data_IF_814888263060
#
_entry.id   IF_814888263060
#
_cell.length_a   1.000
_cell.length_b   1.000
_cell.length_c   1.000
_cell.angle_alpha   90.00
_cell.angle_beta   90.00
_cell.angle_gamma   90.00
#
_symmetry.space_group_name_H-M   'P 1'
#
loop_
_entity.id
_entity.type
_entity.pdbx_description
1 polymer ?
#
# COMPACT_ATOMS: atom_id res chain seq x y z
N UNK A 1 27.78 -25.96 25.76
CA UNK A 1 27.78 -26.25 24.34
C UNK A 1 26.94 -24.98 23.37
N UNK A 2 26.55 -24.02 23.98
CA UNK A 2 25.08 -23.91 23.27
C UNK A 2 25.32 -22.15 22.70
N UNK A 3 26.34 -21.54 23.15
CA UNK A 3 26.81 -19.88 23.20
C UNK A 3 26.87 -19.79 21.05
N UNK A 4 27.44 -20.54 20.91
CA UNK A 4 28.15 -20.80 19.39
C UNK A 4 27.15 -20.95 18.53
N UNK A 5 25.93 -21.81 19.05
CA UNK A 5 24.18 -22.66 18.26
C UNK A 5 23.58 -21.20 18.02
N UNK A 6 23.42 -19.94 19.03
CA UNK A 6 22.87 -19.47 19.02
C UNK A 6 22.81 -17.83 18.14
N UNK A 7 24.47 -17.90 18.52
CA UNK A 7 24.99 -16.85 17.39
C UNK A 7 24.85 -16.84 16.19
N UNK A 8 24.84 -18.57 15.41
CA UNK A 8 25.01 -18.80 14.13
C UNK A 8 23.71 -18.40 13.58
N UNK A 9 22.51 -19.14 14.83
CA UNK A 9 20.64 -18.49 14.02
C UNK A 9 20.20 -17.27 14.33
N UNK A 10 21.40 -16.30 15.11
CA UNK A 10 20.78 -14.73 14.96
C UNK A 10 21.63 -14.25 13.41
N UNK A 11 22.63 -14.97 13.29
CA UNK A 11 23.41 -14.19 12.08
C UNK A 11 22.35 -14.79 10.87
N UNK A 12 22.07 -15.85 10.51
CA UNK A 12 21.31 -16.41 9.81
C UNK A 12 20.02 -15.16 9.81
N UNK A 13 19.61 -15.56 10.43
CA UNK A 13 17.97 -14.01 10.62
C UNK A 13 18.31 -12.86 10.57
N UNK A 14 19.43 -12.16 10.54
CA UNK A 14 19.59 -11.17 10.29
C UNK A 14 20.51 -11.11 8.70
N UNK A 15 21.23 -11.60 8.47
CA UNK A 15 21.12 -11.94 7.11
C UNK A 15 20.18 -12.18 6.27
N UNK A 16 18.79 -12.53 6.54
CA UNK A 16 17.57 -12.90 5.82
C UNK A 16 16.60 -11.31 5.59
N UNK A 17 17.46 -10.91 6.61
CA UNK A 17 16.27 -9.07 6.61
C UNK A 17 17.04 -8.20 6.00
N UNK A 18 18.66 -8.09 5.82
CA UNK A 18 19.52 -7.67 4.40
C UNK A 18 18.57 -8.00 3.50
N UNK A 19 17.83 -7.18 2.57
CA UNK A 19 17.18 -7.18 1.39
C UNK A 19 18.52 -6.90 0.42
N UNK A 20 18.53 -7.18 -0.52
CA UNK A 20 19.28 -6.31 -1.03
C UNK A 20 19.06 -4.75 -1.46
N UNK A 21 20.17 -3.98 -0.75
CA UNK A 21 19.67 -2.31 -1.12
C UNK A 21 20.21 -2.39 -2.46
N UNK A 22 19.80 -2.59 -3.49
CA UNK A 22 19.97 -2.19 -5.19
C UNK A 22 18.75 -0.78 -4.98
N UNK A 23 19.88 -0.05 -5.44
CA UNK A 23 18.58 1.58 -5.19
C UNK A 23 17.80 1.59 -6.88
N UNK A 24 16.70 0.85 -5.71
CA UNK A 24 15.49 1.25 -6.30
C UNK A 24 14.71 2.44 -6.47
N UNK A 25 14.49 3.00 -7.68
CA UNK A 25 14.41 4.00 -7.96
C UNK A 25 12.56 4.24 -7.20
N UNK A 26 12.43 4.88 -5.98
CA UNK A 26 11.17 4.89 -5.26
C UNK A 26 9.90 5.17 -6.14
N UNK A 27 8.79 4.16 -6.11
CA UNK A 27 7.83 5.08 -6.95
C UNK A 27 6.06 5.11 -6.01
N UNK A 28 6.39 6.32 -5.79
CA UNK A 28 4.76 7.07 -5.44
C UNK A 28 3.97 5.76 -5.70
N UNK A 29 2.82 5.48 -4.62
CA UNK A 29 2.01 4.60 -4.46
C UNK A 29 0.67 5.63 -4.11
N UNK A 30 -0.44 4.63 -4.66
CA UNK A 30 -1.85 5.52 -4.06
C UNK A 30 -2.45 4.16 -4.32
N UNK A 31 -3.53 3.95 -3.14
CA UNK A 31 -4.03 2.77 -2.77
C UNK A 31 -5.09 3.66 -2.58
N UNK A 32 -6.35 3.40 -3.10
CA UNK A 32 -7.95 3.90 -3.25
C UNK A 32 -8.85 2.61 -3.05
N UNK A 33 -9.75 3.64 -1.91
CA UNK A 33 -11.04 2.52 -1.27
C UNK A 33 -11.51 1.79 -2.12
N UNK A 34 -11.56 0.37 -2.14
CA UNK A 34 -12.81 -0.34 -3.18
C UNK A 34 -13.64 0.04 -3.12
N UNK A 35 -14.33 -0.40 -4.40
CA UNK A 35 -15.93 -0.03 -4.61
C UNK A 35 -16.51 -1.21 -3.84
N UNK A 36 -17.67 -0.72 -3.00
CA UNK A 36 -18.84 -1.08 -2.22
C UNK A 36 -20.07 -0.55 -2.66
N UNK A 37 -20.56 0.48 -3.87
CA UNK A 37 -22.15 0.14 -4.08
C UNK A 37 -22.84 -1.15 -4.36
N UNK A 38 -22.02 -2.12 -4.55
CA UNK A 38 -22.82 -3.35 -4.64
C UNK A 38 -22.99 -3.64 -2.74
N UNK A 39 -22.43 -3.44 -2.19
CA UNK A 39 -22.78 -3.69 -0.39
C UNK A 39 -23.86 -2.81 -0.03
N UNK A 40 -24.22 -3.51 1.32
CA UNK A 40 -25.49 -2.70 2.13
C UNK A 40 -24.21 -1.37 2.53
N UNK A 41 -24.83 -0.44 3.31
CA UNK A 41 -24.18 0.77 3.44
C UNK A 41 -23.75 0.15 4.83
N UNK A 42 -24.09 -0.34 5.41
CA UNK A 42 -23.39 -0.90 7.30
C UNK A 42 -22.10 -1.77 6.45
N UNK A 43 -21.82 -2.65 5.27
CA UNK A 43 -20.79 -3.44 5.08
C UNK A 43 -19.80 -2.32 3.77
N UNK A 44 -19.93 -0.51 3.94
CA UNK A 44 -19.45 0.21 2.66
C UNK A 44 -17.86 0.32 3.69
N UNK A 45 -17.73 -0.01 4.91
CA UNK A 45 -16.39 -0.01 5.21
C UNK A 45 -15.54 -1.33 4.89
N UNK A 46 -15.71 -1.94 4.60
CA UNK A 46 -15.16 -2.77 3.70
C UNK A 46 -13.66 -2.59 2.77
N UNK A 47 -14.55 -1.89 1.77
CA UNK A 47 -13.64 -0.70 1.02
C UNK A 47 -12.56 -0.10 1.25
N UNK A 48 -12.64 0.18 2.33
CA UNK A 48 -11.85 1.19 3.48
C UNK A 48 -10.77 -0.30 3.81
N UNK A 49 -11.13 -0.95 4.97
CA UNK A 49 -10.14 -1.73 4.85
C UNK A 49 -9.46 -2.52 4.49
N UNK A 50 -9.92 -3.45 2.84
CA UNK A 50 -9.10 -3.94 2.26
C UNK A 50 -8.06 -3.24 1.94
N UNK A 51 -8.84 -1.52 1.37
CA UNK A 51 -7.41 -0.67 1.07
C UNK A 51 -6.29 -0.95 1.91
N UNK A 52 -6.27 -0.66 3.45
CA UNK A 52 -5.67 -0.19 4.46
C UNK A 52 -4.91 -1.86 4.63
N UNK A 53 -5.74 -2.85 4.39
CA UNK A 53 -4.46 -4.36 4.47
C UNK A 53 -3.43 -4.06 2.87
N UNK A 54 -4.16 -3.71 1.71
CA UNK A 54 -2.67 -3.31 1.19
C UNK A 54 -2.16 -2.67 1.28
N UNK A 55 -2.41 -1.24 1.37
CA UNK A 55 -1.18 -0.59 2.16
C UNK A 55 -0.26 -0.89 3.71
N UNK A 56 -0.78 -1.68 4.22
CA UNK A 56 0.11 -2.28 4.71
C UNK A 56 0.88 -3.16 4.57
N UNK A 57 0.74 -4.06 3.36
CA UNK A 57 0.98 -5.09 2.74
C UNK A 57 2.45 -4.54 1.99
N UNK A 58 2.48 -3.33 1.59
CA UNK A 58 3.44 -2.53 1.07
C UNK A 58 4.56 -1.73 1.70
N UNK A 59 3.91 -1.37 2.63
CA UNK A 59 4.59 -0.05 3.86
C UNK A 59 6.36 -0.68 3.97
N UNK A 60 6.20 -1.91 3.66
CA UNK A 60 7.50 -2.64 3.77
C UNK A 60 8.52 -2.92 3.06
N UNK A 61 8.16 -2.58 1.35
CA UNK A 61 9.02 -3.12 0.19
C UNK A 61 9.57 -1.55 -0.03
N UNK A 62 10.70 -2.08 -0.31
CA UNK A 62 11.52 -0.69 -0.67
C UNK A 62 11.51 0.03 -1.91
N UNK A 63 10.83 -0.42 -2.77
CA UNK A 63 10.26 0.19 -3.74
C UNK A 63 9.19 1.02 -3.88
N UNK A 64 8.86 1.37 -2.85
CA UNK A 64 7.17 2.16 -2.72
C UNK A 64 7.27 3.20 -1.46
N UNK A 65 7.08 4.58 -1.95
CA UNK A 65 5.96 5.86 -0.73
C UNK A 65 5.12 5.86 -1.41
N UNK A 66 4.16 5.55 -0.01
CA UNK A 66 2.34 5.79 -0.40
C UNK A 66 2.08 7.29 -0.10
N UNK A 67 1.70 7.44 -0.76
CA UNK A 67 0.97 8.71 -0.48
C UNK A 67 -0.42 8.67 0.75
N UNK A 68 -0.56 9.20 1.38
CA UNK A 68 -1.35 9.64 2.45
C UNK A 68 -3.04 9.87 2.11
N UNK A 69 -3.60 8.59 2.21
CA UNK A 69 -5.44 8.53 1.76
C UNK A 69 -5.97 9.85 1.83
N UNK A 70 -5.44 10.51 3.10
CA UNK A 70 -6.34 11.81 3.47
C UNK A 70 -6.43 12.52 2.48
N UNK A 71 -4.90 13.28 1.59
CA UNK A 71 -5.36 13.37 0.05
C UNK A 71 -6.48 13.66 -0.54
N UNK A 72 -6.71 12.11 -0.31
CA UNK A 72 -7.92 11.43 -1.38
C UNK A 72 -9.31 12.07 -1.24
N UNK A 73 -9.67 12.63 0.07
CA UNK A 73 -11.05 13.30 0.37
C UNK A 73 -11.11 14.85 -0.72
N UNK A 74 -10.37 15.35 -1.08
CA UNK A 74 -10.24 16.05 -2.37
C UNK A 74 -11.13 15.64 -3.70
N UNK A 75 -11.01 14.46 -3.75
CA UNK A 75 -11.47 13.73 -5.34
C UNK A 75 -12.53 12.89 -5.22
N UNK A 76 -13.31 13.24 -3.99
CA UNK A 76 -14.61 12.18 -3.54
C UNK A 76 -15.51 12.13 -4.52
N UNK A 77 -15.67 11.25 -5.56
CA UNK A 77 -16.77 10.98 -6.27
C UNK A 77 -18.11 10.40 -5.88
N UNK A 78 -19.33 10.93 -5.70
CA UNK A 78 -20.64 10.30 -5.25
C UNK A 78 -20.95 8.56 -5.95
N UNK A 79 -20.47 8.86 -6.93
CA UNK A 79 -20.75 7.23 -7.87
C UNK A 79 -19.34 6.14 -7.62
N UNK A 80 -18.88 6.40 -6.85
CA UNK A 80 -17.15 5.37 -6.23
C UNK A 80 -16.37 5.46 -7.03
N UNK A 81 -15.35 5.14 -7.32
CA UNK A 81 -13.69 4.60 -7.98
C UNK A 81 -14.23 4.88 -9.34
N UNK A 82 -14.79 5.37 -10.01
CA UNK A 82 -14.17 5.00 -11.68
C UNK A 82 -12.88 5.22 -12.28
N UNK A 83 -12.41 4.61 -13.13
CA UNK A 83 -11.16 4.53 -13.78
C UNK A 83 -10.61 5.69 -14.33
N UNK A 84 -11.62 6.56 -14.86
CA UNK A 84 -11.87 8.11 -14.86
C UNK A 84 -11.37 8.92 -13.80
N UNK A 85 -11.89 8.78 -12.64
CA UNK A 85 -11.94 9.59 -11.44
C UNK A 85 -10.17 9.13 -10.74
N UNK A 86 -10.12 7.58 -10.66
CA UNK A 86 -9.08 7.00 -10.40
C UNK A 86 -7.57 8.23 -11.39
N UNK A 87 -7.35 8.02 -12.37
CA UNK A 87 -6.87 8.78 -13.24
C UNK A 87 -6.25 10.29 -12.36
N UNK A 88 -7.65 10.78 -12.58
CA UNK A 88 -7.31 11.97 -12.17
C UNK A 88 -6.62 12.16 -10.94
N UNK A 89 -6.99 11.63 -9.95
CA UNK A 89 -6.48 11.90 -8.67
C UNK A 89 -5.41 11.39 -8.78
N UNK A 90 -4.32 10.33 -9.52
CA UNK A 90 -3.54 9.58 -9.47
C UNK A 90 -2.33 11.34 -10.30
N UNK A 91 -2.96 11.60 -11.58
CA UNK A 91 -2.28 12.45 -11.50
C UNK A 91 -1.85 13.97 -10.77
N UNK A 92 -3.25 14.16 -10.09
CA UNK A 92 -3.43 15.30 -9.42
C UNK A 92 -2.11 15.35 -7.68
N UNK A 93 -2.08 13.68 -7.76
CA UNK A 93 -1.24 13.23 -6.11
C UNK A 93 -0.02 12.76 -7.00
N UNK A 94 0.35 12.88 -8.18
CA UNK A 94 1.60 12.68 -8.76
C UNK A 94 1.99 10.52 -8.43
N UNK A 95 0.97 10.49 -8.15
CA UNK A 95 1.04 8.94 -8.17
C UNK A 95 1.89 7.83 -9.40
N UNK A 96 2.43 7.13 -9.07
CA UNK A 96 3.38 6.41 -10.12
C UNK A 96 2.73 5.22 -10.46
N UNK A 97 2.10 4.58 -9.37
CA UNK A 97 1.19 3.41 -9.72
C UNK A 97 0.04 3.44 -8.54
N UNK A 98 -1.12 2.97 -9.08
CA UNK A 98 -2.06 2.58 -8.50
C UNK A 98 -2.87 1.68 -8.26
N UNK A 99 -3.23 1.27 -6.66
CA UNK A 99 -4.24 0.25 -6.74
C UNK A 99 -5.55 0.45 -6.45
N UNK A 100 -6.80 0.16 -6.97
CA UNK A 100 -8.11 0.54 -7.01
C UNK A 100 -8.97 -0.89 -7.29
N UNK A 101 -10.36 -1.35 -7.14
CA UNK A 101 -11.14 -2.55 -7.37
C UNK A 101 -12.24 -2.06 -7.10
#
# INVERSE_FOLDING_TARGET
MSRPRRLALVAIMLGCLAGSAEAAVKRSMLVIPFETLALLGEEAWIGDGVAEAVTLAFVQHPAFVQIDRARLRAFVDPQGWSAASVLQAARALHADVVVFG
#
